data_IF_062583591943
#
_entry.id   IF_062583591943
#
_cell.length_a   1.000
_cell.length_b   1.000
_cell.length_c   1.000
_cell.angle_alpha   90.00
_cell.angle_beta   90.00
_cell.angle_gamma   90.00
#
_symmetry.space_group_name_H-M   'P 1'
#
loop_
_entity.id
_entity.type
_entity.pdbx_description
1 polymer ?
#
# COMPACT_ATOMS: atom_id res chain seq x y z
N UNK A 1 -35.15 43.78 -26.73
CA UNK A 1 -35.61 42.60 -26.12
C UNK A 1 -35.02 40.89 -26.55
N UNK A 2 -33.43 40.66 -26.19
CA UNK A 2 -33.06 39.62 -26.48
C UNK A 2 -32.82 39.00 -25.88
N UNK A 3 -33.99 38.13 -25.23
CA UNK A 3 -33.89 37.14 -24.19
C UNK A 3 -34.40 35.75 -25.08
N UNK A 4 -34.64 36.06 -26.56
CA UNK A 4 -35.51 34.72 -27.15
C UNK A 4 -34.18 34.08 -27.93
N UNK A 5 -32.96 34.26 -27.81
CA UNK A 5 -31.55 33.48 -28.62
C UNK A 5 -30.69 32.14 -27.50
N UNK A 6 -31.34 32.59 -26.33
CA UNK A 6 -30.79 31.49 -25.57
C UNK A 6 -31.51 29.93 -25.21
N UNK A 7 -32.82 30.27 -25.95
CA UNK A 7 -33.38 28.54 -25.33
C UNK A 7 -32.91 28.25 -26.71
N UNK A 8 -32.28 27.87 -27.80
CA UNK A 8 -31.54 27.10 -28.88
C UNK A 8 -30.06 26.71 -28.15
N UNK A 9 -29.52 27.73 -27.66
CA UNK A 9 -28.40 27.27 -27.11
C UNK A 9 -28.05 26.67 -25.56
N UNK A 10 -29.30 26.98 -24.65
CA UNK A 10 -29.54 26.06 -23.74
C UNK A 10 -30.14 24.62 -23.97
N UNK A 11 -31.07 24.39 -25.05
CA UNK A 11 -31.16 23.05 -25.53
C UNK A 11 -29.64 22.25 -26.55
N UNK A 12 -29.05 22.90 -27.19
CA UNK A 12 -27.64 22.23 -27.81
C UNK A 12 -26.86 21.63 -26.84
N UNK A 13 -26.86 23.06 -25.11
CA UNK A 13 -25.80 22.22 -23.93
C UNK A 13 -26.11 21.13 -23.19
N UNK A 14 -27.53 20.70 -23.14
CA UNK A 14 -28.12 19.82 -22.87
C UNK A 14 -28.20 18.47 -23.40
N UNK A 15 -27.30 18.43 -24.66
CA UNK A 15 -27.40 17.10 -25.40
C UNK A 15 -26.23 16.59 -25.61
N UNK A 16 -25.09 17.22 -24.71
CA UNK A 16 -23.64 16.36 -24.60
C UNK A 16 -23.48 15.34 -24.23
N UNK A 17 -23.48 14.02 -23.95
CA UNK A 17 -23.08 12.92 -23.38
C UNK A 17 -21.78 13.44 -22.33
N UNK A 18 -21.91 12.91 -20.90
CA UNK A 18 -21.20 13.36 -20.19
C UNK A 18 -20.28 12.70 -20.48
N UNK A 19 -19.14 14.12 -20.61
CA UNK A 19 -17.37 13.26 -20.50
C UNK A 19 -16.98 12.73 -19.38
N UNK A 20 -17.09 11.54 -19.41
CA UNK A 20 -16.29 10.84 -18.43
C UNK A 20 -15.23 11.16 -18.11
N UNK A 21 -14.88 11.55 -16.61
CA UNK A 21 -13.93 12.46 -16.41
C UNK A 21 -13.12 11.11 -15.88
N UNK A 22 -12.17 10.38 -16.85
CA UNK A 22 -10.95 9.42 -16.05
C UNK A 22 -10.10 9.88 -14.77
N UNK A 23 -11.04 9.54 -13.76
CA UNK A 23 -9.84 10.05 -12.77
C UNK A 23 -9.20 8.55 -12.80
N UNK A 24 -8.21 8.75 -13.38
CA UNK A 24 -7.35 7.30 -12.90
C UNK A 24 -6.72 7.50 -11.34
N UNK A 25 -7.88 7.48 -10.33
CA UNK A 25 -7.76 6.75 -8.77
C UNK A 25 -6.98 5.66 -9.07
N UNK A 26 -5.72 5.90 -9.20
CA UNK A 26 -4.89 4.46 -8.08
C UNK A 26 -5.08 4.22 -7.27
N UNK A 27 -6.57 2.95 -6.60
CA UNK A 27 -6.74 2.90 -5.95
C UNK A 27 -7.87 1.98 -5.60
N UNK A 28 -8.52 1.41 -7.16
CA UNK A 28 -9.30 0.43 -6.67
C UNK A 28 -9.10 -0.68 -7.94
N UNK A 29 -8.84 -2.02 -7.81
CA UNK A 29 -8.60 -2.91 -8.61
C UNK A 29 -9.98 -3.41 -8.87
N UNK A 30 -11.18 -3.27 -7.94
CA UNK A 30 -12.21 -3.89 -9.01
C UNK A 30 -13.40 -2.69 -8.99
N UNK A 31 -13.68 -2.60 -10.35
CA UNK A 31 -14.47 -1.73 -11.15
C UNK A 31 -16.13 -1.84 -10.78
N UNK A 32 -16.45 -3.49 -10.14
CA UNK A 32 -17.74 -3.79 -10.06
C UNK A 32 -17.91 -4.35 -8.89
N UNK A 33 -19.13 -4.92 -8.17
CA UNK A 33 -19.03 -5.62 -6.82
C UNK A 33 -19.34 -7.30 -7.27
N UNK A 34 -18.86 -7.63 -8.56
CA UNK A 34 -19.16 -8.84 -8.82
C UNK A 34 -17.63 -9.74 -8.90
N UNK A 35 -16.86 -8.46 -9.53
CA UNK A 35 -15.45 -8.90 -9.89
C UNK A 35 -14.66 -8.97 -8.50
N UNK A 36 -14.88 -8.34 -7.01
CA UNK A 36 -14.68 -8.43 -6.04
C UNK A 36 -15.41 -9.67 -5.05
N UNK A 37 -16.43 -9.88 -5.70
CA UNK A 37 -17.14 -11.28 -5.36
C UNK A 37 -16.44 -12.24 -5.36
N UNK A 38 -15.84 -12.48 -6.76
CA UNK A 38 -15.45 -13.30 -7.36
C UNK A 38 -13.85 -14.29 -6.63
N UNK A 39 -12.90 -12.75 -6.56
CA UNK A 39 -11.81 -12.95 -5.77
C UNK A 39 -12.22 -13.52 -4.26
N UNK A 40 -12.77 -12.88 -3.64
CA UNK A 40 -13.42 -13.00 -2.52
C UNK A 40 -13.17 -14.32 -2.06
N UNK A 41 -14.19 -15.09 -3.27
CA UNK A 41 -14.11 -16.42 -3.54
C UNK A 41 -13.36 -17.24 -3.31
N UNK A 42 -12.56 -16.89 -4.07
CA UNK A 42 -11.14 -17.78 -4.85
C UNK A 42 -10.42 -17.69 -3.64
N UNK A 43 -9.91 -16.67 -2.41
CA UNK A 43 -9.73 -16.60 -1.71
C UNK A 43 -9.82 -17.87 -0.52
N UNK A 44 -11.51 -17.74 -0.46
CA UNK A 44 -11.48 -19.06 0.85
C UNK A 44 -11.07 -20.41 -0.11
N UNK A 45 -11.30 -20.58 -1.16
CA UNK A 45 -10.98 -22.10 -2.25
C UNK A 45 -9.24 -22.07 -1.89
N UNK A 46 -8.72 -20.92 -2.06
CA UNK A 46 -7.21 -20.93 -1.68
C UNK A 46 -7.17 -20.67 -0.09
N UNK A 47 -6.66 -21.68 0.76
CA UNK A 47 -6.32 -20.97 2.14
C UNK A 47 -4.37 -20.67 2.39
N UNK A 48 -3.91 -21.66 1.16
CA UNK A 48 -2.55 -21.25 0.60
C UNK A 48 -2.27 -19.68 0.18
N UNK A 49 -3.37 -18.65 -0.04
CA UNK A 49 -3.12 -17.71 -0.62
C UNK A 49 -3.24 -16.51 0.78
N UNK A 50 -3.80 -16.88 1.39
CA UNK A 50 -3.94 -16.20 2.93
C UNK A 50 -2.69 -15.95 3.43
N UNK A 51 -2.66 -15.09 4.15
CA UNK A 51 -0.99 -14.74 4.77
C UNK A 51 -1.99 -15.89 6.37
N UNK A 52 -0.95 -16.97 6.49
CA UNK A 52 -0.91 -18.15 7.63
C UNK A 52 -0.91 -17.76 8.76
N UNK A 53 -1.44 -17.30 9.58
CA UNK A 53 -1.21 -16.90 10.55
C UNK A 53 -0.26 -17.37 11.89
N UNK A 54 0.21 -18.85 11.60
CA UNK A 54 1.20 -19.39 11.85
C UNK A 54 2.89 -18.91 11.33
N UNK A 55 2.44 -18.98 10.31
CA UNK A 55 4.02 -18.31 9.60
C UNK A 55 4.03 -17.27 10.21
N UNK A 56 3.38 -16.26 10.58
CA UNK A 56 3.46 -15.21 11.58
C UNK A 56 4.04 -15.14 12.74
N UNK A 57 3.68 -16.14 13.56
CA UNK A 57 4.07 -16.29 14.47
C UNK A 57 5.28 -17.13 14.99
N UNK A 58 6.06 -17.74 13.84
CA UNK A 58 7.26 -17.91 13.61
C UNK A 58 8.85 -17.22 12.41
N UNK A 59 7.91 -15.97 11.79
CA UNK A 59 8.59 -15.08 11.22
C UNK A 59 8.38 -13.69 11.79
N UNK A 60 9.15 -12.52 11.99
CA UNK A 60 8.91 -11.27 11.87
C UNK A 60 9.31 -10.34 11.10
N UNK A 61 8.39 -9.94 9.85
CA UNK A 61 8.75 -9.53 8.77
C UNK A 61 8.75 -7.66 8.95
N UNK A 62 9.98 -7.38 8.89
CA UNK A 62 9.53 -5.22 9.17
C UNK A 62 9.31 -4.72 7.99
N UNK A 63 7.87 -4.32 7.36
CA UNK A 63 7.46 -3.83 6.45
C UNK A 63 7.88 -2.66 6.24
N UNK A 64 7.82 -1.80 7.27
CA UNK A 64 7.79 -0.20 7.10
C UNK A 64 8.10 0.46 8.88
N UNK A 65 8.58 1.22 8.85
CA UNK A 65 8.95 2.22 9.91
C UNK A 65 8.80 3.72 9.29
N UNK A 66 7.92 4.22 10.29
CA UNK A 66 7.89 5.78 10.30
C UNK A 66 8.77 6.26 11.61
N UNK A 67 9.57 7.36 11.37
CA UNK A 67 9.94 7.80 12.52
C UNK A 67 10.08 9.42 12.55
N UNK A 68 9.55 9.59 13.31
CA UNK A 68 9.30 11.06 13.61
C UNK A 68 10.31 11.93 14.72
N UNK A 69 10.55 13.33 13.81
CA UNK A 69 11.20 13.90 14.56
C UNK A 69 11.36 13.89 16.14
N UNK A 70 9.89 13.76 17.09
CA UNK A 70 10.25 13.29 18.35
C UNK A 70 10.62 12.37 18.80
N UNK A 71 11.03 11.47 18.27
CA UNK A 71 12.09 10.26 18.84
C UNK A 71 11.28 9.36 18.59
N UNK A 72 9.42 9.29 18.37
CA UNK A 72 9.24 8.37 18.53
C UNK A 72 9.12 7.46 17.24
N UNK A 73 8.86 5.95 17.37
CA UNK A 73 8.83 4.75 16.05
C UNK A 73 8.00 4.00 15.90
N UNK A 74 6.88 4.28 14.92
CA UNK A 74 5.81 3.47 14.53
C UNK A 74 6.50 2.18 12.98
N UNK A 75 6.50 0.75 13.75
CA UNK A 75 6.93 -0.09 12.87
C UNK A 75 6.14 -1.10 12.10
N UNK A 76 5.62 -1.49 10.81
CA UNK A 76 4.78 -2.29 10.79
C UNK A 76 5.40 -3.79 10.67
N UNK A 77 4.94 -4.78 11.02
CA UNK A 77 5.69 -6.25 11.73
C UNK A 77 4.49 -7.23 10.97
N UNK A 78 4.57 -7.86 10.05
CA UNK A 78 3.44 -8.56 9.37
C UNK A 78 2.38 -8.71 9.47
N UNK A 79 2.10 -7.16 8.61
CA UNK A 79 1.23 -6.14 8.80
C UNK A 79 0.61 -5.34 9.60
N UNK A 80 0.85 -5.64 10.68
CA UNK A 80 0.32 -5.02 11.63
C UNK A 80 1.15 -3.82 12.43
N UNK A 81 0.41 -3.11 13.04
CA UNK A 81 0.71 -1.51 13.61
C UNK A 81 1.53 -1.98 14.76
N UNK A 82 3.30 -2.28 15.46
CA UNK A 82 3.49 -2.03 15.93
C UNK A 82 3.84 -0.74 16.85
N UNK A 83 3.61 0.62 17.66
CA UNK A 83 3.76 1.49 18.12
C UNK A 83 4.89 0.63 19.24
N UNK A 84 6.34 1.30 18.98
CA UNK A 84 7.89 1.00 19.90
C UNK A 84 7.50 1.71 21.09
N UNK A 85 6.57 0.70 22.04
CA UNK A 85 6.70 0.67 23.56
C UNK A 85 6.82 -0.55 23.93
N UNK A 86 7.92 -0.98 23.49
CA UNK A 86 8.18 -2.71 24.20
C UNK A 86 8.92 -3.44 23.75
N UNK A 87 9.90 -4.58 24.20
CA UNK A 87 11.30 -5.01 23.97
C UNK A 87 11.23 -5.41 22.61
N UNK A 88 10.39 -5.82 21.71
CA UNK A 88 10.05 -6.01 20.09
C UNK A 88 10.39 -5.21 19.52
N UNK A 89 10.66 -3.64 19.82
CA UNK A 89 11.19 -2.55 19.42
C UNK A 89 12.32 -2.51 18.81
N UNK A 90 13.42 -3.45 19.70
CA UNK A 90 14.67 -3.81 20.19
C UNK A 90 15.66 -4.56 18.83
N UNK A 91 14.86 -5.16 17.92
CA UNK A 91 15.14 -5.67 17.34
C UNK A 91 16.07 -5.15 16.02
N UNK A 92 17.51 -4.43 16.21
CA UNK A 92 17.91 -3.84 14.83
C UNK A 92 17.97 -4.36 13.70
N UNK A 93 16.57 -4.48 13.60
CA UNK A 93 16.38 -5.33 11.84
C UNK A 93 15.67 -4.36 10.76
N UNK A 94 16.37 -4.12 10.29
CA UNK A 94 16.39 -3.20 8.51
C UNK A 94 15.50 -3.28 7.96
N UNK A 95 13.74 -2.71 7.51
CA UNK A 95 12.78 -2.67 7.05
C UNK A 95 13.72 -3.64 5.28
N UNK A 96 12.35 -4.49 5.39
CA UNK A 96 12.32 -5.28 4.26
C UNK A 96 12.30 -6.72 4.68
N UNK A 97 13.24 -6.87 5.68
CA UNK A 97 13.95 -8.04 6.59
C UNK A 97 13.05 -8.73 6.87
N UNK A 98 13.25 -9.94 7.13
CA UNK A 98 12.73 -11.62 7.94
C UNK A 98 13.10 -11.87 8.77
N UNK A 99 12.58 -12.30 10.10
CA UNK A 99 13.68 -12.77 11.13
C UNK A 99 12.78 -14.32 11.88
N UNK A 100 13.26 -14.99 11.64
CA UNK A 100 12.84 -16.54 12.47
C UNK A 100 13.19 -16.33 13.74
N UNK A 101 12.80 -15.99 15.23
CA UNK A 101 13.17 -16.16 16.50
C UNK A 101 13.58 -17.57 16.81
N UNK A 102 12.66 -18.18 16.07
CA UNK A 102 13.02 -19.54 16.75
C UNK A 102 14.46 -20.36 16.02
N UNK A 103 14.74 -19.97 15.52
CA UNK A 103 16.57 -20.16 14.68
C UNK A 103 17.68 -19.31 14.64
N UNK A 104 16.93 -18.25 14.74
CA UNK A 104 18.11 -17.01 14.74
C UNK A 104 18.04 -16.78 13.26
N UNK A 105 17.83 -17.07 12.43
CA UNK A 105 18.13 -17.05 10.86
C UNK A 105 17.00 -15.70 10.78
N UNK A 106 17.91 -14.88 9.26
CA UNK A 106 17.41 -13.76 9.05
C UNK A 106 17.44 -13.81 7.87
N UNK A 107 16.37 -13.64 6.62
CA UNK A 107 16.45 -13.13 5.51
C UNK A 107 16.40 -11.58 5.26
N UNK A 108 17.22 -11.18 4.59
CA UNK A 108 17.16 -9.58 4.00
C UNK A 108 16.88 -9.85 2.35
N UNK A 109 16.08 -8.61 1.96
CA UNK A 109 16.10 -8.67 0.67
C UNK A 109 16.96 -8.24 -0.28
N UNK A 110 18.29 -7.94 0.37
CA UNK A 110 19.21 -7.75 -0.95
C UNK A 110 20.17 -8.78 -0.71
N UNK A 111 20.30 -10.07 0.34
CA UNK A 111 21.00 -10.89 0.63
C UNK A 111 22.40 -10.56 0.79
N UNK A 112 22.67 -9.76 1.42
CA UNK A 112 24.05 -9.05 1.35
C UNK A 112 24.90 -7.96 0.47
N UNK A 113 23.82 -8.03 -0.36
CA UNK A 113 24.04 -6.76 -1.30
C UNK A 113 23.39 -5.42 -0.80
N UNK A 114 24.41 -4.02 -1.31
CA UNK A 114 23.95 -2.84 -0.94
C UNK A 114 23.58 -1.97 -2.04
N UNK A 115 23.03 -1.27 -2.00
CA UNK A 115 22.34 -0.13 -2.98
C UNK A 115 22.98 1.07 -2.60
N UNK A 116 23.51 2.02 -3.12
CA UNK A 116 24.10 3.03 -2.86
C UNK A 116 23.27 4.33 -3.57
N UNK A 117 22.83 5.05 -2.63
CA UNK A 117 22.31 6.30 -2.99
C UNK A 117 23.07 7.63 -3.55
N UNK A 118 23.75 7.56 -4.68
CA UNK A 118 24.26 9.03 -5.11
C UNK A 118 23.26 10.10 -5.18
N UNK A 119 23.67 11.28 -4.39
CA UNK A 119 22.64 12.49 -4.20
C UNK A 119 22.99 13.11 -5.46
N UNK A 120 21.84 13.42 -5.95
CA UNK A 120 21.88 14.22 -7.37
C UNK A 120 22.78 15.41 -7.18
N UNK A 121 23.64 15.82 -8.12
CA UNK A 121 24.24 16.98 -8.23
C UNK A 121 23.37 18.05 -8.78
N UNK A 122 23.47 19.23 -7.52
CA UNK A 122 22.43 20.08 -8.23
C UNK A 122 23.68 20.63 -9.09
N UNK A 123 23.45 20.83 -10.46
CA UNK A 123 23.07 22.11 -11.69
C UNK A 123 23.11 22.99 -11.14
N UNK A 124 24.11 24.09 -10.48
CA UNK A 124 23.92 25.15 -10.51
C UNK A 124 24.10 26.49 -11.19
#
# INVERSE_FOLDING_TARGET
MPARLWLPILALLSALPPAGAEETVLGRLFLTPSQRSALDRQRLLNPGLQANPLDSESSLTINGEIRRSDGRRTRWINGEENQATGPAAATNVPVGDTVYPGTGEREGLLRGGRIIIKPGGTAR
#
